data_IF_075037100464
#
_entry.id   IF_075037100464
#
_cell.length_a   1.000
_cell.length_b   1.000
_cell.length_c   1.000
_cell.angle_alpha   90.00
_cell.angle_beta   90.00
_cell.angle_gamma   90.00
#
_symmetry.space_group_name_H-M   'P 1'
#
loop_
_entity.id
_entity.type
_entity.pdbx_description
1 polymer ?
#
# COMPACT_ATOMS: atom_id res chain seq x y z
N UNK A 1 -2.67 19.42 -10.09
CA UNK A 1 -2.49 18.35 -9.49
C UNK A 1 -3.03 18.67 -8.02
N UNK A 2 -4.24 18.15 -7.74
CA UNK A 2 -4.90 18.30 -6.36
C UNK A 2 -3.75 17.62 -5.11
N UNK A 3 -3.68 18.45 -4.47
CA UNK A 3 -2.77 17.92 -2.75
C UNK A 3 -3.15 16.83 -2.25
N UNK A 4 -4.64 16.14 -2.70
CA UNK A 4 -5.07 15.88 -1.61
C UNK A 4 -4.55 14.43 -2.64
N UNK A 5 -4.77 14.39 -4.07
CA UNK A 5 -4.31 13.17 -4.50
C UNK A 5 -2.57 12.86 -4.44
N UNK A 6 -1.88 13.71 -4.32
CA UNK A 6 -0.45 13.60 -3.80
C UNK A 6 -0.32 12.94 -2.39
N UNK A 7 -0.59 13.84 -1.95
CA UNK A 7 -1.09 12.78 0.26
C UNK A 7 -1.31 11.32 -0.28
N UNK A 8 -2.74 10.99 -1.14
CA UNK A 8 -3.09 9.62 -1.20
C UNK A 8 -2.36 8.93 -1.57
N UNK A 9 -1.32 9.34 -3.10
CA UNK A 9 -0.16 8.48 -3.17
C UNK A 9 0.88 8.30 -2.48
N UNK A 10 1.41 9.15 -1.68
CA UNK A 10 2.25 9.03 -0.78
C UNK A 10 2.45 8.20 0.38
N UNK A 11 0.88 7.98 1.21
CA UNK A 11 0.05 7.32 1.67
C UNK A 11 -0.02 5.77 1.13
N UNK A 12 -0.41 5.63 -0.28
CA UNK A 12 -0.51 4.57 -0.83
C UNK A 12 0.85 3.30 -1.15
N UNK A 13 1.60 4.73 -1.67
CA UNK A 13 3.43 4.11 -1.51
C UNK A 13 4.12 3.40 -0.36
N UNK A 14 3.68 4.32 0.86
CA UNK A 14 4.57 4.43 2.06
C UNK A 14 3.73 2.60 2.90
N UNK A 15 2.27 2.80 2.06
CA UNK A 15 1.68 1.42 3.38
C UNK A 15 1.88 -0.02 2.29
N UNK A 16 2.31 0.21 0.69
CA UNK A 16 3.08 -0.85 0.43
C UNK A 16 4.34 -0.88 0.54
N UNK A 17 5.41 0.03 1.04
CA UNK A 17 6.67 -0.17 1.43
C UNK A 17 6.85 -0.87 2.51
N UNK A 18 6.03 -0.31 3.73
CA UNK A 18 5.69 -0.66 5.01
C UNK A 18 5.19 -2.34 4.78
N UNK A 19 4.26 -2.60 4.21
CA UNK A 19 3.82 -3.85 4.24
C UNK A 19 5.04 -4.90 3.46
N UNK A 20 5.74 -4.71 2.39
CA UNK A 20 6.74 -5.59 1.88
C UNK A 20 8.12 -5.61 2.76
N UNK A 21 8.01 -4.55 3.64
CA UNK A 21 8.86 -4.84 4.47
C UNK A 21 9.03 -5.56 5.69
N UNK A 22 7.59 -5.72 6.14
CA UNK A 22 6.94 -6.43 7.20
C UNK A 22 7.23 -8.20 6.71
N UNK A 23 6.67 -8.19 5.55
CA UNK A 23 7.25 -9.39 4.51
C UNK A 23 8.39 -9.95 4.35
N UNK A 24 9.61 -9.41 4.18
CA UNK A 24 10.29 -9.77 4.83
C UNK A 24 11.32 -9.54 5.25
N UNK A 25 10.91 -8.93 6.32
CA UNK A 25 11.43 -8.83 7.74
C UNK A 25 11.55 -10.36 8.92
N UNK A 26 12.55 -11.05 8.48
CA UNK A 26 12.80 -12.06 9.47
C UNK A 26 12.63 -12.13 10.99
N UNK A 27 11.68 -12.80 11.84
CA UNK A 27 12.09 -12.74 13.20
C UNK A 27 11.64 -14.59 13.26
N UNK A 28 12.11 -14.66 14.90
CA UNK A 28 12.21 -15.80 15.27
C UNK A 28 10.77 -15.80 15.85
N UNK A 29 10.09 -17.34 15.41
CA UNK A 29 8.84 -17.00 16.07
C UNK A 29 7.21 -17.19 15.65
N UNK A 30 6.61 -18.33 15.35
CA UNK A 30 6.01 -18.84 14.44
C UNK A 30 4.54 -18.12 14.48
N UNK A 31 4.34 -17.38 16.14
CA UNK A 31 2.64 -16.56 16.10
C UNK A 31 3.23 -15.51 15.75
N UNK A 32 4.56 -15.01 15.56
CA UNK A 32 4.89 -13.47 15.39
C UNK A 32 4.67 -13.19 13.32
N UNK A 33 5.14 -14.85 12.85
CA UNK A 33 5.44 -15.19 11.75
C UNK A 33 3.72 -14.76 10.93
N UNK A 34 2.74 -15.33 11.05
CA UNK A 34 1.78 -15.48 10.88
C UNK A 34 0.70 -14.21 11.00
N UNK A 35 0.80 -13.40 12.00
CA UNK A 35 0.54 -12.11 12.30
C UNK A 35 0.97 -11.08 11.22
N UNK A 36 2.39 -11.35 11.34
CA UNK A 36 3.36 -10.87 10.23
C UNK A 36 2.56 -10.83 8.63
N UNK A 37 2.36 -11.50 8.55
CA UNK A 37 1.86 -12.37 6.53
C UNK A 37 0.21 -11.37 6.97
N UNK A 38 -0.12 -11.71 7.94
CA UNK A 38 -1.61 -11.03 7.56
C UNK A 38 -1.44 -9.42 7.66
N UNK A 39 -0.75 -9.10 8.47
CA UNK A 39 -0.63 -7.34 8.53
C UNK A 39 0.09 -7.13 7.55
N UNK A 40 1.28 -7.60 6.69
CA UNK A 40 1.99 -7.25 5.71
C UNK A 40 0.89 -7.20 4.10
N UNK A 41 0.56 -8.70 4.20
CA UNK A 41 -0.42 -8.60 2.70
C UNK A 41 -1.89 -7.90 3.08
N UNK A 42 -2.33 -7.21 3.78
CA UNK A 42 -3.36 -6.70 4.02
C UNK A 42 -2.65 -4.74 3.85
N UNK A 43 -1.44 -4.33 4.37
CA UNK A 43 -1.15 -3.01 3.93
C UNK A 43 -0.32 -3.36 2.60
N UNK A 44 -0.10 -4.44 2.22
CA UNK A 44 0.02 -3.77 0.51
C UNK A 44 -1.00 -3.81 -0.24
N UNK A 45 -1.84 -4.30 0.01
CA UNK A 45 -3.09 -4.95 -0.66
C UNK A 45 -3.53 -3.35 -0.42
N UNK A 46 -3.53 -2.53 0.42
CA UNK A 46 -3.61 -1.43 0.90
C UNK A 46 -3.62 -0.77 -0.14
N UNK A 47 -2.17 -0.57 0.09
CA UNK A 47 -1.32 0.40 -0.73
C UNK A 47 -1.47 0.12 -2.15
N UNK A 48 -1.63 -0.88 -2.78
CA UNK A 48 -1.83 -1.13 -3.99
C UNK A 48 -3.05 -0.72 -4.19
N UNK A 49 -4.26 -0.93 -3.82
CA UNK A 49 -5.59 -0.52 -3.86
C UNK A 49 -5.76 0.76 -4.01
N UNK A 50 -4.72 1.97 -2.97
CA UNK A 50 -4.55 3.21 -2.78
C UNK A 50 -4.08 3.81 -4.16
N UNK A 51 -2.96 3.29 -4.65
CA UNK A 51 -2.17 3.25 -5.91
C UNK A 51 -3.11 3.10 -6.74
N UNK A 52 -3.98 2.33 -7.17
CA UNK A 52 -5.05 1.78 -8.21
C UNK A 52 -6.10 2.94 -8.31
N UNK A 53 -6.68 3.27 -7.33
CA UNK A 53 -7.08 4.34 -7.35
C UNK A 53 -6.77 5.62 -7.55
N UNK A 54 -5.55 6.34 -6.99
CA UNK A 54 -5.06 7.36 -7.38
C UNK A 54 -5.08 7.31 -9.14
N UNK A 55 -4.01 6.05 -9.48
CA UNK A 55 -4.19 5.89 -11.16
C UNK A 55 -5.32 6.09 -12.11
N UNK A 56 -6.39 5.33 -11.45
CA UNK A 56 -7.80 5.48 -11.93
C UNK A 56 -8.49 6.67 -12.07
N UNK A 57 -8.46 7.38 -10.77
CA UNK A 57 -8.91 9.01 -11.05
C UNK A 57 -8.47 9.54 -11.76
N UNK A 58 -6.89 9.37 -11.86
CA UNK A 58 -6.15 10.25 -12.95
C UNK A 58 -6.22 10.30 -14.36
N UNK A 59 -6.51 9.11 -14.54
CA UNK A 59 -6.92 8.51 -16.23
C UNK A 59 -8.15 8.83 -16.52
N UNK A 60 -9.09 9.08 -15.33
CA UNK A 60 -10.55 9.59 -15.75
C UNK A 60 -10.58 11.26 -15.26
N UNK A 61 -9.70 11.89 -15.12
CA UNK A 61 -9.21 13.47 -15.32
C UNK A 61 -8.97 13.85 -16.57
N UNK A 62 -7.90 12.82 -17.13
CA UNK A 62 -7.24 12.80 -18.68
C UNK A 62 -8.21 12.22 -19.69
N UNK A 63 -9.43 11.62 -19.36
CA UNK A 63 -10.67 11.51 -20.45
C UNK A 63 -11.27 12.52 -20.69
N UNK A 64 -11.45 13.32 -21.93
CA UNK A 64 -12.51 14.37 -21.57
C UNK A 64 -13.80 14.15 -22.05
#
# INVERSE_FOLDING_TARGET
MDYGRLALAGAGGLATFAGLFVLTRQTPGEAARYARRIAGTMLLAFGLATLLLVGLLTYAQLQP
#
